data_IF_615081472046
#
_entry.id   IF_615081472046
#
_cell.length_a   1.000
_cell.length_b   1.000
_cell.length_c   1.000
_cell.angle_alpha   90.00
_cell.angle_beta   90.00
_cell.angle_gamma   90.00
#
_symmetry.space_group_name_H-M   'P 1'
#
loop_
_entity.id
_entity.type
_entity.pdbx_description
1 polymer ?
#
# COMPACT_ATOMS: atom_id res chain seq x y z
N UNK A 1 -42.80 28.23 4.74
CA UNK A 1 -41.30 27.90 3.51
C UNK A 1 -40.40 27.06 4.25
N UNK A 2 -40.51 25.30 4.24
CA UNK A 2 -39.45 24.71 4.49
C UNK A 2 -38.67 24.52 3.47
N UNK A 3 -37.07 24.59 3.51
CA UNK A 3 -36.16 24.18 2.27
C UNK A 3 -35.91 23.46 2.92
N UNK A 4 -36.02 22.17 2.56
CA UNK A 4 -35.57 20.92 2.44
C UNK A 4 -34.28 20.64 1.80
N UNK A 5 -33.25 20.86 2.54
CA UNK A 5 -31.78 20.33 2.11
C UNK A 5 -31.81 19.14 1.69
N UNK A 6 -31.97 18.47 0.41
CA UNK A 6 -31.92 17.43 -0.25
C UNK A 6 -30.26 17.15 0.13
N UNK A 7 -29.87 16.46 0.81
CA UNK A 7 -28.26 16.06 0.87
C UNK A 7 -28.43 14.78 -0.10
N UNK A 8 -27.36 14.95 -1.27
CA UNK A 8 -27.22 13.62 -2.56
C UNK A 8 -26.76 12.78 -1.62
N UNK A 9 -27.62 11.31 -1.32
CA UNK A 9 -26.96 10.56 -1.26
C UNK A 9 -25.53 9.88 -2.57
N UNK A 10 -24.90 9.92 -2.66
CA UNK A 10 -23.76 9.80 -3.26
C UNK A 10 -24.29 7.91 -3.31
N UNK A 11 -24.86 6.85 -4.26
CA UNK A 11 -24.36 5.64 -3.88
C UNK A 11 -22.88 5.42 -3.82
N UNK A 12 -22.51 4.66 -2.40
CA UNK A 12 -21.27 4.03 -2.23
C UNK A 12 -20.84 3.29 -3.37
N UNK A 13 -20.17 3.24 -4.20
CA UNK A 13 -19.97 2.89 -5.41
C UNK A 13 -18.29 2.00 -4.33
N UNK A 14 -18.77 0.34 -4.28
CA UNK A 14 -17.88 -0.53 -3.80
C UNK A 14 -17.65 -0.91 -5.29
N UNK A 15 -16.44 -1.07 -5.42
CA UNK A 15 -15.68 -2.12 -6.22
C UNK A 15 -15.03 -3.09 -5.29
N UNK A 16 -16.05 -4.13 -5.12
CA UNK A 16 -15.83 -5.80 -4.85
C UNK A 16 -14.79 -6.19 -5.64
N UNK A 17 -12.97 -6.25 -5.02
CA UNK A 17 -12.70 -7.04 -5.94
C UNK A 17 -12.46 -8.58 -5.45
N UNK A 18 -13.29 -9.74 -6.26
CA UNK A 18 -13.29 -10.83 -6.71
C UNK A 18 -11.92 -11.57 -7.27
N UNK A 19 -10.88 -11.86 -6.21
CA UNK A 19 -9.65 -12.63 -5.96
C UNK A 19 -10.07 -13.91 -5.50
N UNK A 20 -9.15 -15.68 -6.76
CA UNK A 20 -9.47 -16.60 -5.85
C UNK A 20 -8.55 -16.48 -4.45
N UNK A 21 -8.57 -17.35 -3.75
CA UNK A 21 -7.72 -17.75 -2.25
C UNK A 21 -5.85 -17.68 -2.74
N UNK A 22 -5.63 -18.35 -4.50
CA UNK A 22 -4.89 -18.75 -4.97
C UNK A 22 -4.09 -17.85 -5.30
N UNK A 23 -5.15 -16.37 -6.02
CA UNK A 23 -4.65 -14.83 -6.39
C UNK A 23 -4.08 -14.31 -5.14
N UNK A 24 -4.59 -14.34 -4.18
CA UNK A 24 -4.27 -13.31 -2.69
C UNK A 24 -2.72 -14.23 -2.29
N UNK A 25 -2.80 -15.41 -2.09
CA UNK A 25 -1.29 -15.86 -2.20
C UNK A 25 -0.58 -15.52 -2.96
N UNK A 26 -0.42 -15.60 -4.21
CA UNK A 26 0.23 -15.52 -5.42
C UNK A 26 0.19 -13.36 -5.34
N UNK A 27 -0.09 -12.95 -5.54
CA UNK A 27 -0.44 -11.45 -4.55
C UNK A 27 0.53 -10.93 -3.12
N UNK A 28 0.45 -11.77 -2.32
CA UNK A 28 1.13 -11.25 -0.81
C UNK A 28 2.90 -12.36 -1.23
N UNK A 29 2.64 -13.47 -2.19
CA UNK A 29 4.44 -13.81 -2.33
C UNK A 29 5.20 -12.68 -2.79
N UNK A 30 4.58 -12.43 -4.16
CA UNK A 30 4.85 -11.22 -4.76
C UNK A 30 5.55 -10.13 -4.14
N UNK A 31 4.87 -9.37 -3.54
CA UNK A 31 4.76 -8.50 -2.43
C UNK A 31 5.82 -8.36 -1.54
N UNK A 32 5.89 -9.85 -0.85
CA UNK A 32 6.70 -10.28 -0.02
C UNK A 32 8.16 -10.16 -0.86
N UNK A 33 8.27 -10.82 -2.24
CA UNK A 33 9.66 -10.53 -2.98
C UNK A 33 10.31 -9.58 -2.94
N UNK A 34 9.14 -8.33 -3.39
CA UNK A 34 9.47 -7.15 -3.59
C UNK A 34 10.25 -6.34 -2.42
N UNK A 35 9.48 -6.88 -1.35
CA UNK A 35 9.84 -5.66 -0.16
C UNK A 35 11.05 -6.25 0.88
N UNK A 36 10.89 -7.84 0.71
CA UNK A 36 11.78 -8.75 1.86
C UNK A 36 12.62 -9.44 1.27
N UNK A 37 12.55 -9.61 -0.29
CA UNK A 37 13.59 -10.82 -1.08
C UNK A 37 13.21 -11.82 -0.81
N UNK A 38 12.44 -11.89 -0.06
CA UNK A 38 11.37 -13.16 -0.14
C UNK A 38 11.99 -13.66 0.94
N UNK A 39 12.08 -13.17 1.89
CA UNK A 39 12.84 -13.91 3.23
C UNK A 39 12.39 -13.72 4.34
N UNK A 40 12.56 -14.30 5.76
CA UNK A 40 12.04 -14.84 6.65
C UNK A 40 12.35 -13.60 7.46
N UNK A 41 13.82 -13.34 7.46
CA UNK A 41 14.38 -12.12 7.98
C UNK A 41 14.17 -10.99 7.55
N UNK A 42 13.78 -10.54 6.17
CA UNK A 42 13.53 -9.56 5.67
C UNK A 42 12.26 -9.21 6.13
N UNK A 43 11.18 -9.86 6.81
CA UNK A 43 10.06 -9.47 7.60
C UNK A 43 10.06 -8.06 8.89
N UNK A 44 11.39 -7.95 8.93
CA UNK A 44 11.27 -7.45 10.56
C UNK A 44 12.66 -6.50 9.81
N UNK A 45 12.38 -5.10 10.35
CA UNK A 45 13.67 -4.44 10.08
C UNK A 45 13.25 -2.86 10.75
N UNK A 46 14.22 -2.36 10.68
CA UNK A 46 14.29 -0.96 11.45
C UNK A 46 15.23 -0.21 10.96
N UNK A 47 15.26 0.56 9.58
CA UNK A 47 16.09 1.50 8.70
C UNK A 47 17.06 2.41 9.92
N UNK A 48 17.99 2.73 9.23
CA UNK A 48 18.79 4.30 10.14
C UNK A 48 18.41 5.27 9.75
N UNK A 49 18.02 5.81 11.12
CA UNK A 49 17.48 7.44 10.78
C UNK A 49 15.74 7.43 10.73
N UNK A 50 14.98 5.81 11.01
CA UNK A 50 14.03 5.53 11.28
C UNK A 50 13.50 5.62 12.93
N UNK A 51 12.40 6.12 13.66
CA UNK A 51 11.72 6.20 14.57
C UNK A 51 10.85 4.92 15.41
N UNK A 52 10.76 3.92 13.86
CA UNK A 52 9.79 2.48 13.94
C UNK A 52 10.33 1.38 13.23
N UNK A 53 9.74 0.27 14.06
CA UNK A 53 9.87 -0.98 12.84
C UNK A 53 8.96 -0.89 12.25
N UNK A 54 9.91 -1.73 11.08
CA UNK A 54 8.78 -2.13 9.70
C UNK A 54 8.83 -3.52 9.37
N UNK A 55 7.12 -4.09 9.59
CA UNK A 55 7.29 -5.28 9.54
C UNK A 55 6.13 -5.90 8.35
N UNK A 56 6.20 -7.27 7.90
CA UNK A 56 5.72 -7.71 7.36
C UNK A 56 5.86 -7.73 5.74
N UNK A 57 5.42 -7.99 5.17
CA UNK A 57 5.33 -7.83 3.75
C UNK A 57 5.12 -6.76 3.05
N UNK A 58 4.91 -6.06 3.66
CA UNK A 58 4.86 -4.19 3.04
C UNK A 58 5.48 -3.43 4.60
N UNK A 59 6.22 -3.60 5.04
CA UNK A 59 6.91 -2.82 6.12
C UNK A 59 6.15 -2.03 7.17
N UNK A 60 5.13 -2.52 7.43
CA UNK A 60 3.93 -1.99 7.68
C UNK A 60 4.16 -1.17 9.19
N UNK A 61 4.22 -0.32 10.05
CA UNK A 61 5.05 0.79 10.37
C UNK A 61 4.25 0.47 12.06
N UNK A 62 5.27 0.11 13.07
CA UNK A 62 5.28 0.12 15.09
C UNK A 62 6.23 1.00 15.22
N UNK A 63 5.33 2.14 15.68
CA UNK A 63 5.94 3.15 16.85
C UNK A 63 6.25 2.53 17.96
N UNK A 64 7.42 3.00 18.83
CA UNK A 64 7.41 2.61 20.52
C UNK A 64 6.18 3.58 20.74
N UNK A 65 6.56 3.03 22.50
CA UNK A 65 5.37 3.47 23.24
C UNK A 65 6.15 5.30 23.43
N UNK A 66 4.30 5.69 23.09
CA UNK A 66 4.42 7.77 23.44
C UNK A 66 5.75 8.15 22.09
N UNK A 67 6.04 7.56 21.24
CA UNK A 67 6.50 7.75 19.77
C UNK A 67 5.23 7.91 18.72
N UNK A 68 5.84 9.10 17.93
CA UNK A 68 5.01 9.15 16.81
C UNK A 68 5.81 9.60 16.04
N UNK A 69 5.85 9.52 14.64
CA UNK A 69 6.22 9.83 13.48
C UNK A 69 5.53 10.84 12.31
N UNK A 70 6.12 11.27 11.19
CA UNK A 70 5.25 11.82 10.16
C UNK A 70 4.35 10.78 9.33
N UNK A 71 5.07 9.70 9.47
CA UNK A 71 3.61 8.16 8.50
C UNK A 71 2.95 7.64 9.67
N UNK A 72 1.98 7.29 8.68
CA UNK A 72 0.40 6.93 9.65
C UNK A 72 1.02 5.15 10.13
N UNK A 73 0.62 5.21 11.29
CA UNK A 73 1.30 3.35 12.31
C UNK A 73 0.26 2.48 11.46
N UNK A 74 0.53 1.75 10.69
CA UNK A 74 -0.62 0.70 10.37
C UNK A 74 0.12 -0.89 11.07
N UNK A 75 1.15 -1.24 11.38
CA UNK A 75 0.82 -2.70 11.67
C UNK A 75 0.15 -3.09 13.25
N UNK A 76 -0.61 -2.15 13.70
CA UNK A 76 -1.76 -2.71 14.90
C UNK A 76 -2.74 -2.84 13.93
N UNK A 77 -3.08 -2.01 13.13
CA UNK A 77 -4.55 -2.67 12.30
C UNK A 77 -3.98 -3.63 11.39
N UNK A 78 -2.53 -4.10 11.07
CA UNK A 78 -2.87 -5.62 10.55
C UNK A 78 -3.34 -6.86 11.28
N UNK A 79 -2.42 -6.45 12.52
CA UNK A 79 -2.57 -7.43 13.62
C UNK A 79 -4.20 -7.25 13.82
N UNK A 80 -4.82 -6.06 14.16
CA UNK A 80 -6.29 -6.17 14.45
C UNK A 80 -7.21 -7.07 13.03
N UNK A 81 -6.82 -6.75 11.94
CA UNK A 81 -7.46 -7.61 10.99
C UNK A 81 -6.87 -8.90 10.56
N UNK A 82 -6.17 -9.56 11.40
CA UNK A 82 -5.36 -10.80 11.20
C UNK A 82 -6.46 -11.45 11.87
N UNK A 83 -6.63 -10.69 13.82
CA UNK A 83 -7.38 -11.35 14.89
C UNK A 83 -8.56 -11.67 14.50
N UNK A 84 -9.13 -10.79 13.87
CA UNK A 84 -10.52 -11.01 13.45
C UNK A 84 -11.10 -12.00 12.53
N UNK A 85 -9.56 -12.66 11.64
CA UNK A 85 -9.68 -14.06 11.08
C UNK A 85 -9.82 -15.27 11.61
N UNK A 86 -9.59 -15.33 12.52
CA UNK A 86 -8.92 -16.50 13.92
C UNK A 86 -7.79 -16.96 13.74
N UNK A 87 -6.80 -16.44 12.93
CA UNK A 87 -5.45 -16.84 12.97
C UNK A 87 -4.93 -16.79 14.46
N UNK A 88 -3.66 -17.63 14.76
CA UNK A 88 -2.87 -17.67 15.85
C UNK A 88 -2.31 -16.58 16.19
N UNK A 89 -2.67 -15.62 16.99
CA UNK A 89 -1.60 -14.81 17.35
C UNK A 89 -0.61 -15.30 18.37
N UNK A 90 1.08 -14.65 18.54
CA UNK A 90 1.77 -14.98 19.30
C UNK A 90 0.95 -13.96 20.71
N UNK A 91 1.38 -14.97 22.40
CA UNK A 91 0.64 -14.33 23.07
C UNK A 91 0.93 -12.86 23.42
N UNK A 92 1.84 -12.94 23.39
CA UNK A 92 2.37 -11.34 23.49
C UNK A 92 1.92 -9.93 22.73
N UNK A 93 1.69 -10.54 21.50
CA UNK A 93 0.40 -10.28 20.37
C UNK A 93 -0.94 -9.52 21.12
N UNK A 94 -1.33 -11.04 22.07
CA UNK A 94 -2.80 -10.80 21.59
C UNK A 94 -3.59 -9.73 22.49
N UNK A 95 -2.24 -8.90 23.51
CA UNK A 95 -3.32 -7.96 24.68
C UNK A 95 -3.70 -6.89 23.31
N UNK A 96 -4.74 -6.80 22.50
CA UNK A 96 -4.77 -6.09 21.80
C UNK A 96 -4.11 -5.17 20.51
N UNK A 97 -4.41 -4.70 19.34
CA UNK A 97 -4.05 -3.65 18.49
C UNK A 97 -3.52 -1.92 19.60
N UNK A 98 -3.91 -1.81 20.76
CA UNK A 98 -3.14 -0.67 21.33
C UNK A 98 -1.98 -1.17 21.85
N UNK A 99 -0.83 -2.41 21.66
CA UNK A 99 0.13 -2.61 22.33
C UNK A 99 1.68 -2.14 21.54
N UNK A 100 2.22 -0.79 21.94
CA UNK A 100 3.63 -0.68 21.29
C UNK A 100 4.72 -1.48 20.79
N UNK A 101 5.00 -0.75 20.12
CA UNK A 101 6.50 -1.58 19.62
C UNK A 101 7.28 -2.31 21.07
N UNK A 102 7.74 -3.17 21.36
CA UNK A 102 8.43 -3.57 22.48
C UNK A 102 9.64 -2.87 22.93
N UNK A 103 10.24 -2.71 21.11
CA UNK A 103 11.51 -2.15 21.63
C UNK A 103 11.22 -0.63 21.24
N UNK A 104 11.86 0.09 22.24
CA UNK A 104 12.01 1.58 22.10
C UNK A 104 12.97 2.21 21.08
N UNK A 105 14.02 1.61 20.80
CA UNK A 105 14.90 2.06 19.72
C UNK A 105 15.85 1.24 18.61
N UNK A 106 16.07 1.22 17.66
CA UNK A 106 16.57 0.70 16.52
C UNK A 106 17.84 -0.50 17.27
N UNK A 107 18.48 0.31 18.47
CA UNK A 107 19.88 -0.70 19.07
C UNK A 107 18.81 -1.73 19.40
N UNK A 108 17.96 -1.63 20.26
CA UNK A 108 17.09 -2.62 21.13
C UNK A 108 16.65 -3.88 20.02
N UNK A 109 16.09 -3.25 18.88
CA UNK A 109 15.69 -4.24 18.03
C UNK A 109 16.52 -4.65 17.37
N UNK A 110 17.79 -4.14 17.30
CA UNK A 110 19.20 -5.18 16.88
C UNK A 110 19.54 -5.81 17.28
N UNK A 111 19.51 -5.96 19.11
CA UNK A 111 20.06 -6.57 20.06
C UNK A 111 18.82 -8.28 20.27
N UNK A 112 17.38 -7.47 19.68
CA UNK A 112 16.31 -8.70 20.03
C UNK A 112 16.38 -9.66 18.93
N UNK A 113 17.39 -9.53 17.54
CA UNK A 113 17.05 -10.15 16.43
C UNK A 113 16.89 -11.65 16.23
N UNK A 114 17.45 -12.26 17.40
CA UNK A 114 17.95 -13.52 17.65
C UNK A 114 17.01 -14.20 19.23
N UNK A 115 15.94 -13.36 19.76
CA UNK A 115 15.65 -13.26 20.99
C UNK A 115 14.16 -14.48 20.48
N UNK A 116 13.20 -15.07 21.46
CA UNK A 116 12.25 -15.53 21.25
C UNK A 116 10.98 -15.09 20.66
N UNK A 117 11.09 -13.63 21.23
CA UNK A 117 9.81 -12.73 20.87
C UNK A 117 9.73 -12.26 19.54
N UNK A 118 11.22 -12.03 18.84
CA UNK A 118 11.57 -11.91 17.31
C UNK A 118 11.37 -13.00 16.49
N UNK A 119 11.58 -14.14 16.78
CA UNK A 119 11.39 -14.96 16.22
C UNK A 119 10.24 -15.47 16.28
N UNK A 120 9.24 -15.45 17.03
CA UNK A 120 8.00 -15.78 16.87
C UNK A 120 6.87 -14.68 15.75
N UNK A 121 7.44 -13.70 16.35
CA UNK A 121 7.03 -12.47 15.44
C UNK A 121 7.27 -12.59 13.82
N UNK A 122 8.36 -12.80 13.13
CA UNK A 122 8.39 -13.56 12.16
C UNK A 122 7.83 -14.37 11.60
N UNK A 123 7.63 -15.69 12.64
CA UNK A 123 6.96 -16.87 12.39
C UNK A 123 5.28 -16.92 12.41
N UNK A 124 4.85 -15.65 13.25
CA UNK A 124 3.13 -14.98 12.39
C UNK A 124 3.23 -14.11 11.37
N UNK A 125 4.27 -13.27 10.96
CA UNK A 125 4.13 -12.73 9.96
C UNK A 125 4.20 -13.70 8.45
N UNK A 126 5.45 -15.03 8.81
CA UNK A 126 5.39 -15.53 7.74
C UNK A 126 4.63 -16.95 7.47
N UNK A 127 3.80 -16.79 8.46
CA UNK A 127 2.44 -18.02 8.77
C UNK A 127 0.92 -17.27 8.29
N UNK A 128 1.05 -15.86 8.00
CA UNK A 128 -0.07 -14.94 7.66
C UNK A 128 0.26 -13.87 6.77
N UNK A 129 0.92 -14.54 5.31
CA UNK A 129 1.33 -13.75 4.32
C UNK A 129 -0.08 -13.62 3.42
N UNK A 130 -0.70 -14.61 3.44
CA UNK A 130 -2.27 -14.48 3.11
C UNK A 130 -2.87 -13.65 3.69
N UNK A 131 -3.45 -13.30 4.50
CA UNK A 131 -4.03 -12.21 5.18
C UNK A 131 -3.34 -11.35 5.68
N UNK A 132 -2.11 -10.61 5.03
CA UNK A 132 -1.61 -9.41 5.02
C UNK A 132 -1.89 -8.93 3.82
N UNK A 133 -2.18 -9.92 2.81
CA UNK A 133 -2.51 -9.62 1.43
C UNK A 133 -3.76 -9.38 1.24
N UNK A 134 -4.86 -9.90 1.96
CA UNK A 134 -6.19 -9.95 1.90
C UNK A 134 -6.22 -8.09 2.96
N UNK A 135 -5.43 -7.77 3.93
CA UNK A 135 -5.42 -6.46 3.99
C UNK A 135 -5.18 -5.51 3.45
N UNK A 136 -4.33 -5.71 2.63
CA UNK A 136 -3.75 -4.20 1.28
C UNK A 136 -4.92 -4.74 0.15
N UNK A 137 -5.07 -5.74 -0.03
CA UNK A 137 -6.83 -5.75 -1.18
C UNK A 137 -7.89 -5.14 -0.36
N UNK A 138 -8.08 -5.04 0.86
CA UNK A 138 -9.16 -4.30 1.55
C UNK A 138 -8.57 -2.99 1.75
N UNK A 139 -7.23 -2.45 2.26
CA UNK A 139 -7.46 -1.07 1.65
C UNK A 139 -7.37 -0.59 0.26
N UNK A 140 -6.94 -1.49 -1.00
CA UNK A 140 -7.18 -0.70 -1.83
C UNK A 140 -8.62 -0.39 -2.69
N UNK A 141 -9.67 -1.11 -2.41
CA UNK A 141 -11.46 -1.33 -1.96
C UNK A 141 -11.47 0.26 -1.26
N UNK A 142 -11.29 0.22 -0.17
CA UNK A 142 -11.47 1.58 0.45
C UNK A 142 -10.58 2.64 -0.27
N UNK A 143 -9.62 2.51 -1.04
CA UNK A 143 -8.82 3.69 -1.93
C UNK A 143 -9.96 4.53 -2.83
N UNK A 144 -10.64 3.62 -3.44
CA UNK A 144 -11.44 4.05 -4.95
C UNK A 144 -12.65 5.14 -4.61
N UNK A 145 -13.17 5.19 -3.47
CA UNK A 145 -13.94 5.94 -3.31
C UNK A 145 -13.29 7.78 -3.02
N UNK A 146 -12.13 7.38 -1.85
CA UNK A 146 -11.10 8.67 -2.08
C UNK A 146 -10.85 9.00 -3.22
N UNK A 147 -10.48 8.19 -4.32
CA UNK A 147 -10.46 8.91 -5.34
C UNK A 147 -11.02 9.59 -6.28
N UNK A 148 -12.03 8.79 -6.39
CA UNK A 148 -13.35 9.43 -7.01
C UNK A 148 -13.94 10.74 -6.64
N UNK A 149 -13.92 11.03 -5.32
CA UNK A 149 -14.11 12.16 -4.33
C UNK A 149 -13.05 13.29 -4.58
N UNK A 150 -12.20 13.35 -4.74
CA UNK A 150 -10.87 14.07 -5.53
C UNK A 150 -10.87 14.01 -6.66
N UNK A 151 -11.33 13.17 -7.67
CA UNK A 151 -11.36 13.45 -9.15
C UNK A 151 -11.98 14.90 -9.25
N UNK A 152 -11.76 15.05 -10.65
CA UNK A 152 -12.18 16.28 -10.99
C UNK A 152 -13.73 15.28 -11.66
N UNK A 153 -14.92 16.05 -11.85
CA UNK A 153 -15.97 15.47 -12.35
C UNK A 153 -15.86 14.77 -13.59
N UNK A 154 -15.10 15.66 -14.46
CA UNK A 154 -15.17 14.51 -15.88
C UNK A 154 -14.60 13.55 -15.90
N UNK A 155 -13.20 13.35 -14.70
CA UNK A 155 -12.42 12.09 -15.01
C UNK A 155 -12.66 11.09 -14.05
N UNK A 156 -13.92 11.12 -13.17
CA UNK A 156 -14.34 9.91 -12.21
C UNK A 156 -14.77 8.72 -12.78
N UNK A 157 -15.40 8.91 -14.18
CA UNK A 157 -15.85 7.98 -15.10
C UNK A 157 -14.72 7.05 -15.52
N UNK A 158 -13.69 7.70 -16.01
CA UNK A 158 -12.50 6.81 -16.02
C UNK A 158 -11.54 6.10 -15.53
N UNK A 159 -11.42 6.87 -14.17
CA UNK A 159 -10.47 6.68 -12.88
C UNK A 159 -11.46 5.35 -12.62
N UNK A 160 -12.75 5.36 -12.61
CA UNK A 160 -13.39 3.71 -12.10
C UNK A 160 -13.44 3.19 -13.32
N UNK A 161 -13.21 3.40 -14.57
CA UNK A 161 -13.45 2.23 -15.36
C UNK A 161 -11.95 1.73 -15.48
N UNK A 162 -10.76 2.55 -14.91
CA UNK A 162 -9.12 2.08 -14.95
C UNK A 162 -9.00 0.77 -14.29
N UNK A 163 -9.65 1.91 -13.08
CA UNK A 163 -9.67 0.82 -11.51
C UNK A 163 -9.91 -0.39 -12.03
N UNK A 164 -11.35 -0.69 -12.21
CA UNK A 164 -11.92 -2.08 -12.58
C UNK A 164 -11.19 -2.80 -12.85
N UNK A 165 -10.82 -2.21 -14.48
CA UNK A 165 -10.23 -2.83 -15.68
C UNK A 165 -8.85 -3.72 -14.97
N UNK A 166 -8.27 -2.46 -13.97
CA UNK A 166 -6.53 -3.59 -13.91
C UNK A 166 -7.27 -4.63 -12.40
N UNK A 167 -8.53 -4.26 -11.95
CA UNK A 167 -8.82 -5.40 -10.76
C UNK A 167 -9.64 -6.52 -11.03
N UNK A 168 -9.74 -6.88 -12.13
CA UNK A 168 -10.65 -8.09 -13.03
C UNK A 168 -9.17 -9.13 -13.44
N UNK A 169 -8.10 -8.91 -12.93
CA UNK A 169 -7.01 -9.83 -13.23
C UNK A 169 -6.22 -9.50 -12.13
N UNK A 170 -5.63 -10.86 -11.76
CA UNK A 170 -4.94 -10.96 -10.01
C UNK A 170 -3.03 -10.02 -10.61
N UNK A 171 -2.88 -9.83 -12.03
CA UNK A 171 -1.54 -9.22 -12.06
C UNK A 171 -2.02 -7.70 -11.85
N UNK A 172 -2.83 -7.16 -12.57
CA UNK A 172 -3.52 -5.84 -12.73
C UNK A 172 -3.95 -5.57 -11.47
N UNK A 173 -4.97 -6.32 -10.14
CA UNK A 173 -4.84 -6.16 -8.59
C UNK A 173 -3.82 -6.03 -7.95
N UNK A 174 -2.18 -6.76 -8.02
CA UNK A 174 -1.35 -6.75 -7.77
C UNK A 174 -0.48 -5.26 -7.94
N UNK A 175 -1.07 -5.25 -9.31
CA UNK A 175 -0.37 -3.23 -9.70
C UNK A 175 -0.81 -2.53 -8.43
N UNK A 176 -1.95 -2.45 -8.80
CA UNK A 176 -2.98 -0.95 -7.77
C UNK A 176 -2.28 -1.47 -6.17
N UNK A 177 -2.47 -2.47 -6.15
CA UNK A 177 -1.85 -3.10 -3.80
C UNK A 177 -0.95 -2.35 -4.24
N UNK A 178 0.33 -2.73 -5.16
CA UNK A 178 1.66 -2.36 -4.73
C UNK A 178 2.17 -0.53 -5.50
N UNK A 179 1.33 0.06 -6.17
CA UNK A 179 1.26 1.35 -5.90
C UNK A 179 0.48 2.19 -5.42
N UNK A 180 -0.61 1.92 -4.68
CA UNK A 180 -0.93 2.82 -3.24
C UNK A 180 -0.06 2.85 -1.97
N UNK A 181 0.26 1.26 -1.78
CA UNK A 181 1.18 0.85 -0.85
C UNK A 181 2.77 1.08 -1.45
N UNK A 182 3.01 1.99 -2.34
CA UNK A 182 4.33 2.21 -2.92
C UNK A 182 4.38 4.08 -3.28
N UNK A 183 3.27 5.00 -3.74
CA UNK A 183 2.97 6.33 -3.78
C UNK A 183 1.98 6.82 -3.88
N UNK A 184 1.37 6.12 -3.16
CA UNK A 184 -0.25 6.45 -2.21
C UNK A 184 -1.29 6.38 -2.96
N UNK A 185 -2.16 6.71 -2.66
CA UNK A 185 -3.37 6.95 -3.45
C UNK A 185 -3.54 8.04 -4.02
N UNK A 186 -3.37 9.13 -3.97
CA UNK A 186 -2.56 10.27 -4.83
C UNK A 186 -4.32 11.15 -4.65
N UNK A 187 -4.51 11.65 -3.15
CA UNK A 187 -5.55 12.42 -2.88
C UNK A 187 -5.58 13.20 -1.97
N UNK A 188 -3.99 13.47 -1.32
CA UNK A 188 -3.34 14.87 -0.34
C UNK A 188 -3.17 15.35 -1.42
N UNK A 189 -3.45 16.89 -1.10
CA UNK A 189 -2.98 17.64 -1.71
C UNK A 189 -1.71 18.33 -1.15
N UNK A 190 -0.95 17.77 -0.53
CA UNK A 190 0.76 17.93 -0.25
C UNK A 190 1.14 16.82 -0.93
N UNK A 191 1.10 15.92 -1.32
CA UNK A 191 1.82 15.30 -2.00
C UNK A 191 1.62 15.26 -3.35
N UNK A 192 1.57 16.78 -4.21
CA UNK A 192 1.57 17.57 -4.87
C UNK A 192 2.53 18.51 -5.36
N UNK A 193 3.60 18.37 -6.36
CA UNK A 193 4.37 19.31 -7.03
C UNK A 193 3.80 19.97 -7.97
N UNK A 194 3.98 21.87 -8.34
CA UNK A 194 3.02 22.45 -9.02
C UNK A 194 1.91 21.76 -9.33
N UNK A 195 0.98 21.41 -8.02
CA UNK A 195 -0.57 21.22 -8.42
C UNK A 195 -0.52 19.63 -9.17
N UNK A 196 0.49 18.85 -9.45
CA UNK A 196 0.65 17.96 -9.88
C UNK A 196 0.81 16.77 -8.67
N UNK A 197 -0.28 15.77 -9.07
CA UNK A 197 0.16 14.59 -7.93
C UNK A 197 0.78 13.47 -8.24
N UNK A 198 1.17 12.41 -7.55
CA UNK A 198 2.01 11.10 -8.44
C UNK A 198 1.13 9.91 -7.75
N UNK A 199 0.50 9.51 -7.27
CA UNK A 199 -0.28 8.64 -6.33
C UNK A 199 -1.54 7.93 -7.64
N UNK A 200 -1.95 6.78 -7.10
CA UNK A 200 -2.83 5.74 -7.94
C UNK A 200 -4.11 7.10 -8.82
N UNK A 201 -4.43 7.69 -8.22
CA UNK A 201 -5.65 8.75 -9.00
C UNK A 201 -4.74 9.04 -10.61
N UNK A 202 -3.52 9.88 -9.76
CA UNK A 202 -3.27 10.44 -11.67
C UNK A 202 -2.71 9.27 -12.37
N UNK A 203 -2.72 8.22 -11.99
CA UNK A 203 -1.85 7.52 -12.95
C UNK A 203 -3.17 6.71 -14.05
N UNK A 204 -4.15 6.52 -12.92
CA UNK A 204 -5.68 6.12 -13.70
C UNK A 204 -6.39 7.62 -14.39
N UNK A 205 -6.00 8.45 -14.21
CA UNK A 205 -6.34 9.36 -14.68
C UNK A 205 -6.09 10.27 -16.31
N UNK A 206 -4.68 9.26 -16.27
CA UNK A 206 -3.63 9.09 -17.39
C UNK A 206 -3.72 8.29 -18.22
N UNK A 207 -4.70 7.00 -18.29
CA UNK A 207 -5.06 6.04 -19.02
C UNK A 207 -6.64 6.01 -19.73
N UNK A 208 -6.76 5.05 -20.77
CA UNK A 208 -7.67 5.24 -21.44
C UNK A 208 -7.94 4.61 -22.17
N UNK A 209 -7.00 3.35 -22.33
CA UNK A 209 -7.44 1.82 -23.03
C UNK A 209 -8.67 1.13 -22.91
N UNK A 210 -8.99 0.25 -22.80
CA UNK A 210 -10.21 -0.54 -23.14
C UNK A 210 -9.84 -2.14 -23.06
N UNK A 211 -9.01 -2.21 -23.29
CA UNK A 211 -8.33 -4.06 -23.55
C UNK A 211 -7.60 -4.88 -22.12
N UNK A 212 -8.48 -5.75 -21.47
CA UNK A 212 -7.68 -6.05 -20.12
C UNK A 212 -6.10 -6.49 -20.66
N UNK A 213 -6.02 -7.03 -22.02
CA UNK A 213 -4.84 -7.57 -22.11
C UNK A 213 -3.69 -6.98 -22.16
N UNK A 214 -3.85 -5.48 -22.61
CA UNK A 214 -2.47 -4.26 -22.07
C UNK A 214 -2.76 -3.66 -21.14
N UNK A 215 -3.70 -3.48 -20.10
CA UNK A 215 -4.19 -3.14 -18.79
C UNK A 215 -2.70 -2.85 -18.40
N UNK A 216 -2.53 -3.36 -18.15
CA UNK A 216 -1.07 -3.68 -16.73
C UNK A 216 0.44 -2.90 -17.54
N UNK A 217 0.39 -3.08 -18.85
CA UNK A 217 1.49 -2.68 -19.52
C UNK A 217 1.40 -0.89 -19.57
N UNK A 218 0.18 -0.84 -19.77
CA UNK A 218 -0.05 1.14 -19.97
C UNK A 218 0.05 1.55 -18.61
N UNK A 219 -0.59 1.14 -17.77
CA UNK A 219 -0.60 1.13 -16.47
C UNK A 219 0.75 1.55 -15.64
N UNK A 220 1.46 0.67 -16.17
CA UNK A 220 2.95 0.35 -15.84
C UNK A 220 3.89 1.71 -16.71
N UNK A 221 3.39 2.15 -18.30
CA UNK A 221 3.48 3.20 -18.76
C UNK A 221 3.27 4.65 -18.36
N UNK A 222 1.83 4.41 -17.75
CA UNK A 222 1.02 5.95 -17.30
C UNK A 222 2.14 6.56 -15.77
N UNK A 223 2.11 4.64 -14.78
CA UNK A 223 3.07 5.26 -13.82
C UNK A 223 4.65 5.49 -13.78
N UNK A 224 5.21 5.30 -14.82
CA UNK A 224 6.82 6.22 -15.70
C UNK A 224 6.57 7.58 -15.50
N UNK A 225 5.96 7.89 -16.25
CA UNK A 225 5.62 8.91 -16.65
C UNK A 225 5.08 9.80 -15.86
N UNK A 226 3.93 9.44 -14.57
CA UNK A 226 4.10 10.29 -13.74
C UNK A 226 4.97 10.83 -12.99
N UNK A 227 5.60 9.43 -12.66
CA UNK A 227 7.46 9.11 -11.61
C UNK A 227 7.86 9.86 -12.47
N UNK A 228 8.36 10.34 -13.45
CA UNK A 228 9.24 11.23 -14.26
C UNK A 228 8.86 12.67 -14.16
N UNK A 229 7.63 12.85 -13.84
CA UNK A 229 6.68 14.11 -13.99
C UNK A 229 7.45 14.87 -12.41
N UNK A 230 6.87 13.85 -11.61
CA UNK A 230 7.03 13.99 -10.03
C UNK A 230 8.45 14.64 -9.67
N UNK A 231 9.64 13.87 -10.61
CA UNK A 231 10.89 13.95 -10.26
C UNK A 231 11.52 15.50 -11.02
N UNK A 232 10.75 15.82 -12.43
CA UNK A 232 10.96 16.73 -12.98
C UNK A 232 10.66 18.06 -12.16
N UNK A 233 9.15 18.03 -11.58
CA UNK A 233 8.80 19.01 -10.81
C UNK A 233 9.28 19.25 -8.86
N UNK A 234 10.10 18.38 -8.77
CA UNK A 234 10.25 18.10 -7.28
C UNK A 234 11.39 19.59 -7.11
N UNK A 235 11.01 19.67 -5.72
CA UNK A 235 12.57 21.13 -5.50
C UNK A 235 14.05 20.15 -5.54
N UNK A 236 14.94 21.29 -5.95
CA UNK A 236 16.06 20.77 -5.96
C UNK A 236 16.85 20.03 -4.52
N UNK A 237 16.72 21.06 -3.56
CA UNK A 237 16.97 20.06 -2.04
C UNK A 237 16.66 18.64 -1.88
N UNK A 238 15.33 18.14 -2.48
CA UNK A 238 14.95 16.90 -2.17
C UNK A 238 15.65 15.74 -2.94
N UNK A 239 16.39 16.04 -3.62
CA UNK A 239 17.08 15.30 -4.79
C UNK A 239 16.86 13.83 -4.94
N UNK A 240 15.30 13.99 -5.78
CA UNK A 240 14.44 12.52 -6.12
C UNK A 240 15.13 11.94 -7.00
N UNK A 241 16.30 12.80 -7.80
CA UNK A 241 16.46 12.15 -9.37
C UNK A 241 17.13 10.96 -9.09
N UNK A 242 18.08 10.86 -7.92
CA UNK A 242 18.34 9.32 -7.41
C UNK A 242 17.79 8.12 -7.53
N UNK A 243 16.13 8.35 -7.00
CA UNK A 243 15.47 7.28 -6.75
C UNK A 243 14.59 6.71 -7.90
N UNK A 244 14.81 7.88 -9.25
CA UNK A 244 14.06 7.38 -10.20
C UNK A 244 13.91 5.91 -10.72
N UNK A 245 15.31 5.83 -10.93
CA UNK A 245 15.77 4.13 -12.08
C UNK A 245 15.07 3.09 -11.17
N UNK A 246 15.35 3.38 -9.89
CA UNK A 246 14.56 2.46 -8.80
C UNK A 246 13.40 2.40 -8.93
N UNK A 247 12.48 3.36 -8.93
CA UNK A 247 11.04 3.39 -9.25
C UNK A 247 10.62 3.09 -10.46
N UNK A 248 10.88 3.27 -12.12
CA UNK A 248 11.12 3.03 -12.68
C UNK A 248 11.24 1.18 -13.09
N UNK A 249 12.34 0.75 -12.42
CA UNK A 249 12.48 -0.76 -12.26
C UNK A 249 11.41 -1.24 -11.85
N UNK A 250 10.87 -0.76 -10.68
CA UNK A 250 9.83 -1.81 -9.61
C UNK A 250 8.24 -1.72 -10.86
N UNK A 251 7.71 0.05 -11.14
CA UNK A 251 6.38 -0.13 -12.12
C UNK A 251 7.03 -1.06 -13.23
N UNK A 252 7.72 -1.33 -13.97
CA UNK A 252 8.24 -2.29 -15.05
C UNK A 252 8.21 -3.29 -14.68
N UNK A 253 8.49 -4.04 -13.30
CA UNK A 253 8.05 -5.10 -13.33
C UNK A 253 6.52 -5.73 -13.12
N UNK A 254 5.41 -5.52 -13.05
CA UNK A 254 4.02 -5.27 -13.23
C UNK A 254 3.83 -5.98 -14.33
N UNK A 255 4.71 -5.98 -15.24
CA UNK A 255 3.80 -5.99 -16.84
C UNK A 255 4.62 -7.91 -17.39
N UNK A 256 5.52 -8.14 -16.07
CA UNK A 256 6.02 -9.31 -16.76
C UNK A 256 6.95 -9.53 -17.32
N UNK A 257 7.85 -8.43 -18.08
CA UNK A 257 8.24 -8.38 -18.88
C UNK A 257 10.15 -8.32 -18.02
#
# INVERSE_FOLDING_TARGET
>A
MLITLTIPLWPHITCAITLSHADVQRIGKRTWQNECNGTIFGLTAWNEGEDFASLGIRHFIWYPKGRRGPFEESFPKVVGFISKRSAKLPTWLLRGGEQPCPWNSRAEFLRAQHTAEMNQLRQFLADTIDLQAEFLIARLEGALPKMLAEAAPADRANVQQQFERLARTPQGCYALVDYVNFKGEGVLRTERYQGQGWGLLQVLESMHGTSDTTAVDEFSGAAKAILTRRVHNAPVARHESRWLAGWIRRVSSYSGR
#
